data_IF_631502512290
#
_entry.id   IF_631502512290
#
_cell.length_a   1.000
_cell.length_b   1.000
_cell.length_c   1.000
_cell.angle_alpha   90.00
_cell.angle_beta   90.00
_cell.angle_gamma   90.00
#
_symmetry.space_group_name_H-M   'P 1'
#
loop_
_entity.id
_entity.type
_entity.pdbx_description
1 polymer ?
#
# COMPACT_ATOMS: atom_id res chain seq x y z
N UNK A 1 91.24 2.02 40.14
CA UNK A 1 91.79 2.69 41.30
C UNK A 1 91.45 3.62 41.95
N UNK A 2 91.06 3.43 43.46
CA UNK A 2 90.86 4.27 44.56
C UNK A 2 89.25 4.79 44.87
N UNK A 3 88.70 3.94 45.74
CA UNK A 3 87.55 4.29 46.47
C UNK A 3 87.60 6.04 47.10
N UNK A 4 86.25 6.90 46.92
CA UNK A 4 86.02 7.81 48.21
C UNK A 4 85.16 7.71 48.90
N UNK A 5 85.35 8.26 49.78
CA UNK A 5 84.33 8.27 51.37
C UNK A 5 83.31 8.90 50.96
N UNK A 6 82.41 8.15 52.15
CA UNK A 6 81.46 8.76 53.27
C UNK A 6 80.72 10.02 53.10
N UNK A 7 79.42 10.18 53.80
CA UNK A 7 78.84 10.86 54.49
C UNK A 7 77.73 10.44 54.84
N UNK A 8 77.15 10.07 56.18
CA UNK A 8 75.62 10.21 56.26
C UNK A 8 74.68 11.39 56.79
N UNK A 9 73.66 11.03 56.79
CA UNK A 9 72.67 11.75 56.99
C UNK A 9 71.89 12.13 58.54
N UNK A 10 70.80 13.11 58.46
CA UNK A 10 69.75 13.72 59.22
C UNK A 10 70.20 14.83 59.95
N UNK A 11 69.27 15.90 60.18
CA UNK A 11 67.84 15.52 60.78
C UNK A 11 67.42 17.04 60.67
N UNK A 12 66.03 17.49 59.80
CA UNK A 12 65.27 17.52 60.87
C UNK A 12 63.71 18.27 59.84
N UNK A 13 62.30 17.82 60.05
CA UNK A 13 61.35 17.88 59.93
C UNK A 13 61.10 19.22 59.35
N UNK A 14 60.09 19.48 58.13
CA UNK A 14 59.05 20.08 57.98
C UNK A 14 57.55 19.65 57.21
N UNK A 15 56.60 19.58 57.86
CA UNK A 15 54.37 19.16 58.25
C UNK A 15 54.63 19.65 56.78
N UNK A 16 53.16 18.88 56.26
CA UNK A 16 52.24 19.64 55.51
C UNK A 16 51.10 18.49 54.98
N UNK A 17 50.21 18.83 56.55
CA UNK A 17 48.95 17.97 56.15
C UNK A 17 48.13 18.56 55.18
N UNK A 18 48.21 17.49 53.72
CA UNK A 18 47.52 17.87 52.95
C UNK A 18 46.61 17.15 52.98
N UNK A 19 44.99 17.88 53.00
CA UNK A 19 43.85 17.51 52.64
C UNK A 19 43.33 16.97 51.32
N UNK A 20 42.98 16.11 50.98
CA UNK A 20 42.68 15.47 49.81
C UNK A 20 41.34 15.95 49.14
N UNK A 21 41.00 16.74 48.83
CA UNK A 21 39.66 17.64 47.74
C UNK A 21 39.68 16.84 46.72
N UNK A 22 39.25 15.80 46.80
CA UNK A 22 38.53 14.96 45.14
C UNK A 22 37.85 15.61 44.76
N UNK A 23 38.26 16.03 43.86
CA UNK A 23 36.72 17.09 42.55
C UNK A 23 35.89 16.00 42.06
N UNK A 24 34.88 15.67 42.21
CA UNK A 24 34.39 15.17 41.21
C UNK A 24 34.65 15.52 39.76
N UNK A 25 35.50 14.48 39.31
CA UNK A 25 35.27 14.15 37.59
C UNK A 25 33.75 13.79 36.83
N UNK A 26 32.86 15.13 36.66
CA UNK A 26 32.03 14.43 36.40
C UNK A 26 32.72 14.63 34.55
N UNK A 27 32.72 12.86 34.26
CA UNK A 27 32.63 12.23 32.92
C UNK A 27 31.36 12.89 32.08
N UNK A 28 31.67 14.25 31.17
CA UNK A 28 30.48 14.76 29.93
C UNK A 28 30.72 13.43 28.97
N UNK A 29 29.61 12.98 29.10
CA UNK A 29 29.63 11.69 27.92
C UNK A 29 28.70 12.29 26.84
N UNK A 30 28.74 12.98 25.85
CA UNK A 30 27.53 13.37 24.78
C UNK A 30 27.26 12.05 23.58
N UNK A 31 26.44 12.29 23.72
CA UNK A 31 25.37 11.02 22.88
C UNK A 31 24.79 11.46 22.27
N UNK A 32 25.20 11.03 20.71
CA UNK A 32 24.88 11.59 19.12
C UNK A 32 23.67 10.69 19.12
N UNK A 33 22.12 11.26 19.31
CA UNK A 33 21.44 10.49 18.20
C UNK A 33 21.25 10.72 16.89
N UNK A 34 21.31 10.18 15.86
CA UNK A 34 21.49 10.44 14.83
C UNK A 34 20.04 9.17 13.96
N UNK A 35 18.91 9.49 13.37
CA UNK A 35 17.77 9.18 13.07
C UNK A 35 17.66 9.53 11.73
N UNK A 36 17.02 8.73 11.00
CA UNK A 36 17.10 8.92 9.49
C UNK A 36 15.51 8.51 9.16
N UNK A 37 14.25 9.33 9.41
CA UNK A 37 12.93 9.33 9.13
C UNK A 37 12.77 9.25 7.50
N UNK A 38 12.70 8.08 6.92
CA UNK A 38 12.20 7.58 5.69
C UNK A 38 11.29 7.62 5.92
N UNK A 39 10.63 8.06 4.50
CA UNK A 39 8.73 8.38 4.35
C UNK A 39 8.59 7.16 3.02
N UNK A 40 8.36 5.89 3.37
CA UNK A 40 8.53 4.84 2.67
C UNK A 40 6.89 4.74 1.92
N UNK A 41 6.21 5.74 1.55
CA UNK A 41 5.02 5.02 0.82
C UNK A 41 4.65 6.24 0.34
N UNK A 42 3.90 6.59 -0.74
CA UNK A 42 3.25 7.75 -1.56
C UNK A 42 1.91 7.44 -0.79
N UNK A 43 1.06 9.08 -1.08
CA UNK A 43 0.15 9.18 -0.61
C UNK A 43 -1.18 8.52 -1.97
N UNK A 44 -2.02 8.35 -1.63
CA UNK A 44 -2.99 7.61 -2.58
C UNK A 44 -4.19 8.77 -2.51
N UNK A 45 -4.77 9.07 -4.01
CA UNK A 45 -5.49 9.30 -4.14
C UNK A 45 -6.62 9.23 -5.27
N UNK A 46 -7.79 9.16 -4.81
CA UNK A 46 -9.04 8.72 -5.96
C UNK A 46 -9.95 9.77 -6.14
N UNK A 47 -9.06 9.75 -7.90
CA UNK A 47 -10.00 11.20 -8.34
C UNK A 47 -11.42 11.20 -8.24
N UNK A 48 -12.18 12.34 -8.16
CA UNK A 48 -13.31 12.74 -8.14
C UNK A 48 -13.79 11.86 -6.37
N UNK A 49 -13.16 11.49 -5.64
CA UNK A 49 -13.63 11.22 -4.40
C UNK A 49 -14.20 9.65 -4.85
N UNK A 50 -13.67 8.92 -5.37
CA UNK A 50 -14.04 7.69 -5.73
C UNK A 50 -15.79 6.77 -5.89
N UNK A 51 -16.08 7.50 -5.94
CA UNK A 51 -17.59 6.85 -6.62
C UNK A 51 -17.88 6.97 -7.80
N UNK A 52 -17.93 5.14 -7.93
CA UNK A 52 -18.65 5.51 -9.62
C UNK A 52 -20.14 5.04 -9.41
N UNK A 53 -20.46 5.93 -10.15
CA UNK A 53 -21.83 5.29 -10.07
C UNK A 53 -22.37 4.76 -11.67
N UNK A 54 -22.90 3.91 -11.98
CA UNK A 54 -23.40 2.98 -12.59
C UNK A 54 -24.91 3.60 -13.32
N UNK A 55 -25.14 3.43 -14.03
CA UNK A 55 -26.53 3.68 -14.83
C UNK A 55 -27.66 2.48 -14.47
N UNK A 56 -28.80 2.73 -14.50
CA UNK A 56 -29.87 1.55 -14.46
C UNK A 56 -29.96 1.07 -15.43
N UNK A 57 -29.94 -0.35 -15.61
CA UNK A 57 -29.77 -1.11 -16.58
C UNK A 57 -31.04 -2.58 -16.55
N UNK A 58 -31.08 -2.57 -18.00
CA UNK A 58 -32.53 -3.38 -18.38
C UNK A 58 -31.96 -4.93 -18.17
N UNK A 59 -32.11 -6.27 -18.12
CA UNK A 59 -31.73 -7.35 -18.06
C UNK A 59 -30.85 -7.76 -19.26
N UNK A 60 -31.23 -7.15 -20.14
CA UNK A 60 -30.69 -7.48 -21.59
C UNK A 60 -29.15 -7.01 -22.03
N UNK A 61 -28.77 -6.09 -20.76
CA UNK A 61 -27.40 -5.37 -20.54
C UNK A 61 -26.63 -6.75 -20.28
N UNK A 62 -27.01 -7.79 -20.33
CA UNK A 62 -26.15 -8.89 -19.25
C UNK A 62 -26.38 -10.35 -20.14
N UNK A 63 -25.59 -9.68 -21.58
CA UNK A 63 -25.42 -10.77 -22.61
C UNK A 63 -24.81 -12.27 -22.66
N UNK A 64 -25.64 -13.26 -23.37
CA UNK A 64 -25.09 -14.17 -22.95
C UNK A 64 -23.45 -14.52 -23.63
N UNK A 65 -22.13 -14.92 -22.81
CA UNK A 65 -21.37 -15.28 -23.42
C UNK A 65 -20.32 -14.22 -22.68
N UNK A 66 -20.55 -12.92 -22.03
CA UNK A 66 -19.86 -12.47 -21.67
C UNK A 66 -19.58 -12.68 -20.05
N UNK A 67 -18.19 -12.54 -19.98
CA UNK A 67 -17.54 -13.37 -18.80
C UNK A 67 -16.60 -11.97 -17.81
N UNK A 68 -15.92 -12.22 -16.72
CA UNK A 68 -15.14 -11.47 -15.71
C UNK A 68 -14.04 -11.18 -17.10
N UNK A 69 -13.70 -11.67 -17.88
CA UNK A 69 -12.21 -11.33 -18.78
C UNK A 69 -12.99 -10.92 -20.34
N UNK A 70 -13.92 -10.64 -20.48
CA UNK A 70 -14.37 -9.87 -21.64
C UNK A 70 -14.21 -8.44 -21.44
N UNK A 71 -13.45 -8.14 -22.53
CA UNK A 71 -13.39 -6.63 -22.60
C UNK A 71 -14.37 -6.24 -23.84
N UNK A 72 -15.51 -5.65 -22.92
CA UNK A 72 -17.06 -5.37 -23.02
C UNK A 72 -17.23 -3.69 -22.81
N UNK A 73 -17.76 -2.81 -23.86
CA UNK A 73 -18.76 -2.05 -23.11
C UNK A 73 -19.83 -1.85 -21.88
N UNK A 74 -20.31 -0.49 -21.47
CA UNK A 74 -21.27 -0.31 -20.69
C UNK A 74 -20.69 0.15 -18.69
N UNK A 75 -19.61 0.30 -19.01
CA UNK A 75 -18.91 0.68 -17.54
C UNK A 75 -18.45 2.35 -17.53
N UNK A 76 -17.73 2.20 -16.61
CA UNK A 76 -16.99 3.76 -16.10
C UNK A 76 -15.73 3.41 -15.56
N UNK A 77 -15.01 4.16 -16.27
CA UNK A 77 -13.32 4.63 -15.78
C UNK A 77 -13.63 5.60 -14.63
N UNK A 78 -12.56 5.32 -13.67
CA UNK A 78 -12.22 6.03 -12.03
C UNK A 78 -10.78 5.90 -12.02
N UNK A 79 -10.03 7.04 -11.63
CA UNK A 79 -8.37 7.01 -11.61
C UNK A 79 -7.86 6.76 -10.46
N UNK A 80 -7.02 6.06 -10.19
CA UNK A 80 -5.97 6.60 -9.18
C UNK A 80 -4.34 7.38 -8.92
N UNK A 81 -4.36 8.54 -8.22
CA UNK A 81 -3.08 8.89 -8.28
C UNK A 81 -2.30 8.86 -7.37
N UNK A 82 -0.98 8.45 -7.57
CA UNK A 82 -0.03 8.50 -6.72
C UNK A 82 0.75 10.06 -6.33
N UNK A 83 0.55 10.54 -5.28
CA UNK A 83 1.29 11.64 -4.93
C UNK A 83 2.08 11.72 -4.18
N UNK A 84 3.13 12.37 -3.89
CA UNK A 84 4.61 12.76 -2.70
C UNK A 84 5.14 11.52 -2.64
N UNK A 85 5.26 10.34 -3.88
CA UNK A 85 6.26 9.85 -3.67
C UNK A 85 7.58 9.90 -3.14
N UNK A 86 8.31 8.70 -2.56
CA UNK A 86 9.67 8.68 -2.03
C UNK A 86 10.54 8.47 -3.45
N UNK A 87 11.61 9.41 -3.44
CA UNK A 87 12.42 9.40 -4.64
C UNK A 87 12.77 8.20 -4.90
N UNK A 88 12.66 7.34 -6.81
CA UNK A 88 13.09 6.52 -6.71
C UNK A 88 14.32 6.70 -7.22
N UNK A 89 14.83 5.47 -6.16
CA UNK A 89 16.65 5.26 -6.81
C UNK A 89 16.58 4.00 -7.76
N UNK A 90 16.24 3.85 -8.68
CA UNK A 90 15.76 2.99 -10.07
C UNK A 90 16.09 2.10 -9.39
N UNK A 91 15.48 1.62 -8.30
CA UNK A 91 15.35 -0.50 -7.47
C UNK A 91 14.20 -0.27 -8.32
N UNK A 92 13.17 0.69 -7.51
CA UNK A 92 11.59 0.81 -7.64
C UNK A 92 11.60 0.31 -9.46
N UNK A 93 11.04 -0.34 -9.98
CA UNK A 93 10.51 -0.92 -11.29
C UNK A 93 8.92 -0.67 -11.71
N UNK A 94 7.96 -1.53 -10.83
CA UNK A 94 7.13 -1.58 -10.77
C UNK A 94 6.25 -0.79 -9.64
N UNK A 95 4.80 -0.52 -10.29
CA UNK A 95 3.81 -0.79 -9.00
C UNK A 95 2.60 -1.61 -9.30
N UNK A 96 2.34 -2.34 -8.42
CA UNK A 96 1.10 -3.42 -8.01
C UNK A 96 -0.17 -2.45 -7.45
N UNK A 97 -1.22 -2.45 -8.38
CA UNK A 97 -2.69 -2.16 -7.48
C UNK A 97 -3.12 -3.88 -6.79
N UNK A 98 -3.68 -3.59 -5.80
CA UNK A 98 -3.94 -4.61 -5.24
C UNK A 98 -5.76 -4.47 -4.68
N UNK A 99 -6.33 -4.73 -5.07
CA UNK A 99 -8.20 -4.71 -5.43
C UNK A 99 -8.60 -5.59 -4.43
N UNK A 100 -9.13 -5.31 -3.24
CA UNK A 100 -9.76 -6.18 -2.38
C UNK A 100 -11.30 -5.68 -2.17
N UNK A 101 -12.24 -6.67 -1.98
CA UNK A 101 -13.11 -6.57 -1.57
C UNK A 101 -13.12 -6.05 0.09
N UNK A 102 -13.81 -4.85 0.45
CA UNK A 102 -14.06 -4.20 1.80
C UNK A 102 -14.72 -4.75 2.63
N UNK A 103 -15.83 -5.96 2.15
CA UNK A 103 -16.48 -7.19 2.90
C UNK A 103 -15.46 -8.06 3.04
N UNK A 104 -14.33 -8.33 2.61
CA UNK A 104 -13.91 -9.46 2.85
C UNK A 104 -13.60 -10.85 1.78
N UNK A 105 -14.74 -10.69 0.89
CA UNK A 105 -15.11 -11.96 -0.25
C UNK A 105 -15.09 -11.22 -1.39
N UNK A 106 -14.71 -12.37 -2.09
CA UNK A 106 -14.77 -12.01 -3.70
C UNK A 106 -16.58 -12.59 -4.31
N UNK A 107 -17.24 -12.89 -5.08
CA UNK A 107 -18.51 -12.88 -5.61
C UNK A 107 -18.11 -15.18 -5.52
N UNK A 108 -19.01 -15.68 -5.06
CA UNK A 108 -19.03 -16.94 -4.65
C UNK A 108 -19.01 -17.59 -6.02
N UNK A 109 -18.06 -18.33 -7.07
CA UNK A 109 -17.90 -18.72 -7.83
C UNK A 109 -17.41 -17.97 -9.11
N UNK A 110 -16.81 -17.25 -8.74
CA UNK A 110 -16.02 -16.31 -9.48
C UNK A 110 -15.12 -14.98 -8.65
N UNK A 111 -13.64 -15.25 -8.37
CA UNK A 111 -13.13 -14.88 -7.67
C UNK A 111 -12.24 -13.70 -8.38
N UNK A 112 -13.04 -13.45 -9.64
CA UNK A 112 -12.53 -11.89 -10.66
C UNK A 112 -13.35 -11.05 -10.41
N UNK A 113 -14.93 -11.15 -9.56
CA UNK A 113 -15.93 -9.79 -9.62
C UNK A 113 -15.94 -9.91 -8.22
N UNK A 114 -15.77 -8.38 -7.67
CA UNK A 114 -16.83 -8.14 -6.18
C UNK A 114 -17.62 -8.31 -6.02
N UNK A 115 -18.14 -8.79 -5.18
CA UNK A 115 -19.82 -8.93 -4.57
C UNK A 115 -20.53 -7.75 -4.54
N UNK A 116 -21.76 -8.05 -4.37
CA UNK A 116 -22.80 -6.88 -4.13
C UNK A 116 -22.71 -7.23 -2.64
N UNK A 117 -22.31 -5.96 -2.00
CA UNK A 117 -22.80 -5.90 -0.43
C UNK A 117 -23.63 -5.41 0.21
N UNK A 118 -25.07 -5.76 -0.70
CA UNK A 118 -25.97 -5.72 -0.42
C UNK A 118 -26.75 -7.05 -0.72
N UNK A 119 -27.49 -7.63 0.44
CA UNK A 119 -28.25 -8.95 0.21
C UNK A 119 -29.39 -8.89 -0.31
N UNK A 120 -30.45 -9.62 -0.64
CA UNK A 120 -31.52 -9.86 -1.56
C UNK A 120 -32.78 -8.88 -0.46
N UNK A 121 -32.35 -9.51 0.69
CA UNK A 121 -33.49 -9.16 1.47
C UNK A 121 -33.21 -7.26 2.10
N UNK A 122 -32.07 -6.89 2.03
CA UNK A 122 -31.98 -5.62 2.11
C UNK A 122 -32.28 -4.71 0.61
N UNK A 123 -33.12 -5.78 -0.75
CA UNK A 123 -33.04 -5.22 -2.04
C UNK A 123 -31.55 -4.98 -3.08
N UNK A 124 -30.90 -5.71 -2.41
CA UNK A 124 -29.56 -6.17 -3.20
C UNK A 124 -29.85 -7.05 -4.55
N UNK A 125 -29.34 -6.65 -5.74
CA UNK A 125 -29.71 -7.61 -6.78
C UNK A 125 -28.38 -8.83 -6.98
N UNK A 126 -29.40 -9.90 -7.10
CA UNK A 126 -28.63 -11.57 -7.49
C UNK A 126 -27.64 -11.74 -8.72
N UNK A 127 -27.03 -12.48 -8.51
CA UNK A 127 -25.96 -12.58 -9.45
C UNK A 127 -25.06 -11.38 -9.75
N UNK A 128 -25.55 -10.43 -9.92
CA UNK A 128 -24.51 -9.30 -10.17
C UNK A 128 -23.66 -9.09 -9.23
N UNK A 129 -21.94 -8.49 -9.47
CA UNK A 129 -21.05 -7.73 -8.97
C UNK A 129 -20.31 -7.07 -10.21
N UNK A 130 -19.35 -6.33 -9.64
CA UNK A 130 -18.47 -5.53 -10.23
C UNK A 130 -17.34 -6.23 -10.49
N UNK A 131 -17.02 -5.96 -12.10
CA UNK A 131 -15.41 -6.26 -12.32
C UNK A 131 -14.57 -5.21 -12.60
N UNK A 132 -12.87 -5.10 -12.12
CA UNK A 132 -12.19 -4.02 -12.70
C UNK A 132 -11.01 -4.55 -13.60
N UNK A 133 -11.27 -3.71 -14.37
CA UNK A 133 -10.30 -4.03 -16.28
C UNK A 133 -8.94 -2.55 -15.81
N UNK A 134 -8.10 -3.02 -16.36
CA UNK A 134 -6.85 -1.94 -16.97
C UNK A 134 -7.85 -1.49 -17.91
N UNK A 135 -7.94 0.28 -18.07
CA UNK A 135 -8.23 1.00 -19.12
C UNK A 135 -7.71 0.91 -20.54
N UNK A 136 -6.35 0.37 -20.61
CA UNK A 136 -5.73 -0.34 -22.17
C UNK A 136 -6.65 -1.17 -22.49
N UNK A 137 -6.32 -0.64 -24.20
CA UNK A 137 -7.34 -1.78 -25.41
C UNK A 137 -6.63 -2.86 -25.28
N UNK A 138 -6.83 -4.32 -25.32
CA UNK A 138 -7.42 -4.79 -25.03
C UNK A 138 -7.38 -4.71 -23.29
N UNK A 139 -9.12 -4.50 -22.49
CA UNK A 139 -9.02 -4.69 -21.16
C UNK A 139 -9.01 -5.49 -20.67
N UNK A 140 -8.10 -5.67 -19.78
CA UNK A 140 -7.70 -7.28 -19.01
C UNK A 140 -8.16 -6.79 -17.15
N UNK A 141 -8.49 -7.94 -16.89
CA UNK A 141 -9.07 -8.08 -15.50
C UNK A 141 -7.93 -7.82 -14.36
N UNK A 142 -7.93 -6.89 -13.09
CA UNK A 142 -7.35 -6.62 -12.92
C UNK A 142 -6.67 -7.67 -11.83
N UNK A 143 -7.83 -8.45 -11.59
CA UNK A 143 -7.54 -9.53 -10.94
C UNK A 143 -7.41 -11.25 -11.37
N UNK A 144 -6.52 -12.21 -10.89
CA UNK A 144 -6.11 -13.67 -11.98
C UNK A 144 -8.08 -14.23 -11.13
N UNK A 145 -7.81 -15.32 -12.12
CA UNK A 145 -8.64 -16.70 -11.98
C UNK A 145 -8.63 -16.78 -10.39
N UNK A 146 -8.21 -16.99 -9.47
CA UNK A 146 -7.60 -17.41 -8.19
C UNK A 146 -8.22 -15.79 -7.23
N UNK A 147 -8.38 -15.06 -7.61
CA UNK A 147 -8.64 -13.79 -6.89
C UNK A 147 -7.52 -12.86 -6.74
N UNK A 148 -6.45 -13.39 -6.95
CA UNK A 148 -4.60 -12.50 -6.55
C UNK A 148 -4.94 -11.60 -7.76
N UNK A 149 -3.96 -10.29 -7.43
CA UNK A 149 -3.64 -9.25 -7.96
C UNK A 149 -3.29 -9.53 -9.43
N UNK A 150 -3.22 -8.76 -10.24
CA UNK A 150 -3.06 -8.93 -11.71
C UNK A 150 -2.48 -7.45 -12.33
N UNK A 151 -2.81 -6.32 -11.53
CA UNK A 151 -2.74 -5.45 -11.96
C UNK A 151 -1.62 -4.88 -11.64
N UNK A 152 -0.17 -5.08 -12.61
CA UNK A 152 0.75 -4.55 -12.64
C UNK A 152 1.83 -4.22 -13.58
N UNK A 153 2.26 -2.59 -13.18
CA UNK A 153 2.37 -1.18 -14.13
C UNK A 153 4.08 -1.35 -13.99
N UNK A 154 4.41 -1.22 -15.23
CA UNK A 154 6.13 -0.69 -15.55
C UNK A 154 5.71 0.84 -14.79
N UNK A 155 6.68 1.32 -13.90
CA UNK A 155 6.65 3.00 -13.30
C UNK A 155 8.02 3.28 -13.06
N UNK A 156 8.55 3.08 -14.03
CA UNK A 156 10.36 3.91 -13.26
C UNK A 156 10.15 5.49 -12.30
N UNK A 157 9.19 5.94 -12.83
CA UNK A 157 8.80 7.67 -12.52
C UNK A 157 7.47 7.10 -11.86
N UNK A 158 7.07 6.91 -10.46
CA UNK A 158 5.90 6.75 -10.45
C UNK A 158 5.12 7.66 -9.12
N UNK A 159 5.90 9.03 -8.93
CA UNK A 159 5.07 10.11 -8.10
C UNK A 159 4.77 10.77 -9.22
N UNK A 160 3.16 11.53 -8.50
CA UNK A 160 2.33 12.40 -9.48
C UNK A 160 1.96 11.39 -10.65
N UNK A 161 2.02 10.05 -10.70
CA UNK A 161 1.19 9.69 -11.74
C UNK A 161 0.00 9.14 -11.19
N UNK A 162 -0.99 9.07 -12.73
CA UNK A 162 -2.56 8.80 -12.60
C UNK A 162 -2.41 7.41 -13.63
N UNK A 163 -2.91 6.18 -12.61
CA UNK A 163 -3.64 4.91 -13.21
C UNK A 163 -4.73 4.94 -13.37
N UNK A 164 -5.68 5.21 -15.01
CA UNK A 164 -6.85 5.28 -14.99
C UNK A 164 -7.46 3.11 -15.06
N UNK A 165 -8.25 3.29 -14.45
CA UNK A 165 -8.89 1.83 -15.11
C UNK A 165 -10.45 1.76 -14.91
N UNK A 166 -11.29 0.80 -15.37
CA UNK A 166 -12.40 0.98 -16.28
C UNK A 166 -13.09 -0.44 -15.41
N UNK A 167 -14.04 0.38 -14.81
CA UNK A 167 -15.07 -0.46 -14.16
C UNK A 167 -16.51 -1.02 -14.60
N UNK A 168 -17.10 -2.05 -14.58
CA UNK A 168 -18.32 -2.45 -15.14
C UNK A 168 -19.03 -3.59 -14.47
N UNK A 169 -20.45 -3.57 -14.60
CA UNK A 169 -21.66 -4.33 -14.02
C UNK A 169 -20.90 -5.72 -14.48
N UNK A 170 -20.87 -6.82 -13.81
CA UNK A 170 -20.73 -8.17 -14.20
C UNK A 170 -21.96 -8.84 -13.94
N UNK A 171 -22.32 -10.21 -14.66
CA UNK A 171 -23.25 -11.46 -14.10
C UNK A 171 -21.91 -12.47 -13.44
N UNK A 172 -21.85 -12.80 -12.42
CA UNK A 172 -20.96 -14.23 -11.38
C UNK A 172 -20.96 -14.96 -12.33
N UNK A 173 -22.44 -15.89 -11.87
CA UNK A 173 -22.48 -17.07 -13.11
C UNK A 173 -23.48 -16.75 -14.23
N UNK A 174 -22.93 -17.46 -15.15
CA UNK A 174 -23.74 -17.33 -16.28
C UNK A 174 -25.09 -18.59 -16.42
N UNK A 175 -24.65 -19.20 -15.51
CA UNK A 175 -26.07 -20.40 -15.45
C UNK A 175 -27.03 -19.75 -14.49
N UNK A 176 -27.10 -18.86 -14.13
CA UNK A 176 -28.07 -18.30 -12.64
C UNK A 176 -28.81 -17.15 -13.71
N UNK A 177 -29.91 -16.73 -13.11
CA UNK A 177 -30.79 -15.16 -13.76
C UNK A 177 -30.29 -14.43 -12.95
N UNK A 178 -30.41 -12.87 -13.36
CA UNK A 178 -30.25 -11.61 -12.65
C UNK A 178 -31.67 -11.40 -12.29
N UNK A 179 -31.65 -10.51 -11.25
CA UNK A 179 -33.03 -9.93 -10.75
C UNK A 179 -32.94 -8.79 -10.60
N UNK A 180 -34.07 -8.15 -10.05
CA UNK A 180 -34.25 -6.66 -9.89
C UNK A 180 -33.47 -6.62 -8.45
N UNK A 181 -32.83 -5.30 -8.14
CA UNK A 181 -32.23 -4.66 -7.04
C UNK A 181 -30.96 -3.79 -7.10
N UNK A 182 -30.81 -3.81 -6.09
CA UNK A 182 -29.47 -2.42 -5.98
C UNK A 182 -28.15 -2.69 -6.20
N UNK A 183 -26.95 -2.79 -6.85
CA UNK A 183 -25.81 -2.92 -6.44
C UNK A 183 -24.82 -1.88 -6.49
N UNK A 184 -24.14 -2.13 -4.82
CA UNK A 184 -23.39 -1.64 -4.12
C UNK A 184 -22.43 -2.51 -3.86
N UNK A 185 -20.78 -2.52 -4.19
CA UNK A 185 -19.79 -2.86 -3.57
C UNK A 185 -18.68 -1.71 -3.31
N UNK A 186 -17.84 -1.79 -2.10
CA UNK A 186 -16.99 -1.53 -1.68
C UNK A 186 -15.45 -1.96 -2.30
N UNK A 187 -14.67 -1.11 -2.53
CA UNK A 187 -12.96 -1.59 -3.16
C UNK A 187 -12.46 -1.48 -2.73
N UNK A 188 -11.03 -2.05 -1.50
CA UNK A 188 -10.24 -1.35 -0.91
C UNK A 188 -8.87 -1.45 -1.74
N UNK A 189 -8.25 -0.39 -2.13
CA UNK A 189 -7.16 -0.12 -3.35
C UNK A 189 -5.81 -0.14 -2.51
N UNK A 190 -4.79 -1.30 -2.29
CA UNK A 190 -3.42 -1.39 -1.69
C UNK A 190 -2.89 -1.27 -2.92
N UNK A 191 -1.44 -0.29 -2.36
CA UNK A 191 -0.69 -0.29 -3.27
C UNK A 191 0.85 -0.63 -3.39
N UNK A 192 1.78 -1.16 -3.87
CA UNK A 192 2.87 -2.03 -3.64
C UNK A 192 4.08 -1.67 -4.65
N UNK A 193 5.45 -0.92 -4.42
CA UNK A 193 5.93 -0.63 -5.21
C UNK A 193 7.41 -1.42 -4.78
N UNK A 194 7.85 -2.44 -6.04
CA UNK A 194 9.02 -2.93 -6.41
C UNK A 194 9.98 -2.81 -7.43
#
# INVERSE_FOLDING_TARGET
MMRLRKLPLLMSATGLATALCIAPLHADTDVDFTATVQRDTCQIEIVDGGTVNFATVAPGYFADGITAETDYEGGKDFSVRLLSCPVSDDTITNVTFNFTPQSGMLAAGNNQVFANDLTPEAGGVENVGVVIFTADSPRTNVLNTDGTSRAIFKAPAYSNTTWTFYSRMQKILSTRTVTSGELSSRVLINVTYQ
#
